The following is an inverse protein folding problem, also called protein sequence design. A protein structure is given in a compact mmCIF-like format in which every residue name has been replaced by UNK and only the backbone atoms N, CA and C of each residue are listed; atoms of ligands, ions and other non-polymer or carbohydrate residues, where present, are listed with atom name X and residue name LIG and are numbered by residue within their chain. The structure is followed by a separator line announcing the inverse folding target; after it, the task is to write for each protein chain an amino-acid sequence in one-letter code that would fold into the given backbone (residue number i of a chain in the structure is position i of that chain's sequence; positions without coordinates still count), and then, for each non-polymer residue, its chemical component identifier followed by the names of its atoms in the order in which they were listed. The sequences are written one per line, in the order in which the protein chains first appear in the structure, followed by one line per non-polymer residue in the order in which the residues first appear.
data_IF_489064081969
#
_entry.id   IF_489064081969
#
_cell.length_a   1.000
_cell.length_b   1.000
_cell.length_c   1.000
_cell.angle_alpha   90.00
_cell.angle_beta   90.00
_cell.angle_gamma   90.00
#
_symmetry.space_group_name_H-M   'P 1'
#
loop_
_entity.id
_entity.type
_entity.pdbx_description
1 polymer ?
#
# COMPACT_ATOMS: atom_id res chain seq x y z
N UNK A 1 -11.06 21.48 40.52
CA UNK A 1 -10.96 20.75 41.90
C UNK A 1 -12.05 20.07 42.33
N UNK A 2 -13.22 20.04 41.49
CA UNK A 2 -14.48 19.46 42.04
C UNK A 2 -14.23 18.50 41.47
N UNK A 3 -14.20 18.03 40.31
CA UNK A 3 -13.96 17.23 39.24
C UNK A 3 -13.11 15.99 39.60
N UNK A 4 -11.53 16.49 39.75
CA UNK A 4 -10.39 15.56 40.61
C UNK A 4 -10.60 14.48 42.06
N UNK A 5 -11.84 15.40 42.21
CA UNK A 5 -12.45 15.21 43.62
C UNK A 5 -13.27 13.96 43.39
N UNK A 6 -13.79 13.71 42.45
CA UNK A 6 -14.95 12.32 42.18
C UNK A 6 -16.37 13.47 42.60
N UNK A 7 -16.24 14.37 42.84
CA UNK A 7 -17.37 14.95 43.29
C UNK A 7 -18.26 15.70 41.83
N UNK A 8 -18.22 15.17 40.88
CA UNK A 8 -18.97 15.73 39.24
C UNK A 8 -17.68 14.88 38.38
N UNK A 9 -18.55 14.50 37.23
CA UNK A 9 -18.71 13.31 36.54
C UNK A 9 -18.31 14.56 35.13
N UNK A 10 -17.08 14.36 34.43
CA UNK A 10 -16.54 15.46 33.35
C UNK A 10 -16.58 13.89 32.41
N UNK A 11 -17.56 14.34 30.97
CA UNK A 11 -17.28 13.68 30.38
C UNK A 11 -15.79 14.53 29.71
N UNK A 12 -14.96 13.01 28.62
CA UNK A 12 -13.76 13.57 28.23
C UNK A 12 -14.13 14.45 26.83
N UNK A 13 -13.50 15.21 26.73
CA UNK A 13 -13.55 15.97 25.64
C UNK A 13 -12.41 14.73 24.21
N UNK A 14 -13.58 14.58 23.37
CA UNK A 14 -13.16 13.79 22.40
C UNK A 14 -13.03 14.53 21.17
N UNK A 15 -11.39 14.73 20.34
CA UNK A 15 -10.76 15.44 19.61
C UNK A 15 -10.78 14.34 18.78
N UNK A 16 -11.54 14.98 17.36
CA UNK A 16 -11.23 13.86 16.52
C UNK A 16 -9.92 14.87 15.26
N UNK A 17 -8.89 13.66 14.55
CA UNK A 17 -8.37 14.78 14.09
C UNK A 17 -9.20 14.23 12.39
N UNK A 18 -9.49 15.26 12.12
CA UNK A 18 -10.23 15.51 10.88
C UNK A 18 -9.55 15.70 9.40
N UNK A 19 -8.30 15.70 9.48
CA UNK A 19 -7.29 15.81 8.75
C UNK A 19 -6.62 14.39 8.33
N UNK A 20 -6.90 13.37 9.37
CA UNK A 20 -6.34 12.22 9.29
C UNK A 20 -7.69 11.35 8.80
N UNK A 21 -8.87 11.37 9.47
CA UNK A 21 -10.24 11.01 8.68
C UNK A 21 -10.05 11.35 7.06
N UNK A 22 -9.97 12.38 6.84
CA UNK A 22 -10.33 12.82 5.41
C UNK A 22 -9.07 12.16 4.47
N UNK A 23 -7.91 11.98 4.84
CA UNK A 23 -6.88 11.22 4.03
C UNK A 23 -7.09 9.83 4.14
N UNK A 24 -7.50 8.99 4.76
CA UNK A 24 -8.16 7.80 4.84
C UNK A 24 -9.86 7.75 3.96
N UNK A 25 -10.42 8.77 3.84
CA UNK A 25 -11.40 8.75 3.01
C UNK A 25 -11.00 9.00 1.94
N UNK A 26 -9.79 9.60 1.58
CA UNK A 26 -9.27 9.44 0.17
C UNK A 26 -8.24 8.86 -0.32
N UNK A 27 -7.68 8.28 0.60
CA UNK A 27 -7.46 6.30 -0.04
C UNK A 27 -8.01 5.75 -0.18
N UNK A 28 -9.57 5.23 0.16
CA UNK A 28 -10.63 4.71 0.00
C UNK A 28 -11.15 5.33 -1.44
N UNK A 29 -11.56 6.68 -1.65
CA UNK A 29 -12.08 7.11 -2.57
C UNK A 29 -11.26 6.96 -4.31
N UNK A 30 -10.24 7.04 -4.14
CA UNK A 30 -9.14 6.60 -4.71
C UNK A 30 -9.65 5.21 -5.51
N UNK A 31 -10.00 4.18 -4.67
CA UNK A 31 -10.54 2.93 -4.74
C UNK A 31 -12.14 2.36 -5.45
N UNK A 32 -12.40 3.61 -5.63
CA UNK A 32 -13.89 3.69 -6.02
C UNK A 32 -14.01 4.65 -6.92
N UNK A 33 -12.94 5.55 -7.34
CA UNK A 33 -12.94 6.74 -8.13
C UNK A 33 -13.25 5.90 -9.52
N UNK A 34 -14.05 6.21 -10.85
CA UNK A 34 -14.36 6.23 -11.98
C UNK A 34 -14.38 7.60 -12.47
N UNK A 35 -12.91 8.08 -13.52
CA UNK A 35 -12.81 8.81 -14.21
C UNK A 35 -14.16 9.31 -14.93
N UNK A 36 -14.62 9.75 -15.96
CA UNK A 36 -15.71 10.30 -16.65
C UNK A 36 -15.23 9.72 -18.18
N UNK A 37 -15.86 9.52 -19.22
CA UNK A 37 -15.18 9.20 -20.60
C UNK A 37 -16.05 10.31 -21.14
N UNK A 38 -15.27 11.04 -22.60
CA UNK A 38 -15.70 11.79 -23.00
C UNK A 38 -16.47 10.99 -24.27
N UNK A 39 -17.32 11.58 -24.94
CA UNK A 39 -18.54 11.18 -26.11
C UNK A 39 -16.96 11.04 -27.00
N UNK A 40 -17.03 9.49 -28.16
CA UNK A 40 -16.00 9.23 -29.04
C UNK A 40 -17.14 9.26 -29.82
N UNK A 41 -16.13 9.73 -31.41
CA UNK A 41 -16.91 9.23 -32.50
C UNK A 41 -15.79 8.45 -32.88
N UNK A 42 -16.58 7.61 -33.52
CA UNK A 42 -15.16 6.55 -34.39
C UNK A 42 -16.49 5.99 -35.54
N UNK A 43 -16.29 7.02 -37.01
CA UNK A 43 -16.95 6.75 -37.82
C UNK A 43 -18.20 7.26 -37.72
N UNK A 44 -18.89 6.37 -38.05
CA UNK A 44 -20.10 6.86 -38.08
C UNK A 44 -21.10 6.60 -37.17
N UNK A 45 -20.11 6.01 -35.74
CA UNK A 45 -20.63 5.27 -34.61
C UNK A 45 -20.41 6.46 -33.58
N UNK A 46 -21.46 7.06 -32.76
CA UNK A 46 -20.76 8.12 -31.99
C UNK A 46 -21.30 6.77 -30.49
N UNK A 47 -20.23 6.59 -29.77
CA UNK A 47 -20.19 6.38 -28.42
C UNK A 47 -20.24 7.44 -27.17
N UNK A 48 -21.62 7.75 -26.95
CA UNK A 48 -22.24 8.61 -25.70
C UNK A 48 -20.79 8.84 -24.68
N UNK A 49 -20.88 10.46 -23.90
CA UNK A 49 -20.29 10.25 -23.09
C UNK A 49 -20.75 9.29 -21.55
N UNK A 50 -19.93 8.83 -20.92
CA UNK A 50 -20.22 8.53 -19.83
C UNK A 50 -20.37 9.56 -18.51
N UNK A 51 -20.98 9.86 -17.35
CA UNK A 51 -20.39 10.27 -16.09
C UNK A 51 -19.17 9.92 -15.47
N UNK A 52 -18.19 10.47 -14.86
CA UNK A 52 -17.66 9.92 -13.65
C UNK A 52 -18.04 9.40 -12.59
N UNK A 53 -17.75 9.14 -11.33
CA UNK A 53 -18.56 8.54 -10.14
C UNK A 53 -17.01 9.46 -9.58
N UNK A 54 -17.18 10.22 -8.11
CA UNK A 54 -15.88 10.47 -7.61
C UNK A 54 -17.01 10.61 -5.80
N UNK A 55 -16.00 10.55 -4.86
CA UNK A 55 -16.50 10.41 -3.42
C UNK A 55 -15.99 11.60 -2.81
N UNK A 56 -17.47 12.31 -2.63
CA UNK A 56 -17.43 13.47 -1.67
C UNK A 56 -16.53 13.14 0.00
N UNK A 57 -15.19 13.89 -0.15
CA UNK A 57 -14.38 13.35 1.06
C UNK A 57 -14.69 14.34 2.14
N UNK A 58 -15.70 15.29 1.90
CA UNK A 58 -15.56 16.16 3.09
C UNK A 58 -17.65 15.86 3.36
N UNK A 59 -18.19 14.98 3.05
CA UNK A 59 -19.86 14.85 3.59
C UNK A 59 -19.47 13.08 4.43
N UNK A 60 -18.63 12.43 3.53
CA UNK A 60 -18.41 10.74 4.12
C UNK A 60 -17.55 11.37 5.31
N UNK A 61 -16.52 12.62 5.04
CA UNK A 61 -16.48 12.89 6.76
C UNK A 61 -17.07 13.41 7.62
N UNK A 62 -17.75 14.24 7.35
CA UNK A 62 -18.83 14.38 8.24
C UNK A 62 -19.53 13.48 8.49
N UNK A 63 -20.16 12.58 8.20
CA UNK A 63 -20.55 11.00 8.37
C UNK A 63 -19.75 10.37 9.44
N UNK A 64 -18.83 10.10 8.97
CA UNK A 64 -17.74 9.64 10.20
C UNK A 64 -17.97 10.19 11.26
N UNK A 65 -17.87 11.37 11.20
CA UNK A 65 -17.18 12.32 13.14
C UNK A 65 -18.80 11.73 13.41
N UNK A 66 -20.07 11.92 12.56
CA UNK A 66 -21.85 11.73 13.71
C UNK A 66 -21.87 10.39 14.13
N UNK A 67 -21.28 9.40 13.48
CA UNK A 67 -21.02 8.02 13.78
C UNK A 67 -19.79 8.25 14.90
N UNK A 68 -18.93 8.36 14.66
CA UNK A 68 -18.05 8.45 15.86
C UNK A 68 -18.36 9.60 17.24
N UNK A 69 -18.89 10.33 17.17
CA UNK A 69 -19.56 10.88 18.30
C UNK A 69 -20.97 10.34 18.96
N UNK A 70 -21.18 9.14 18.23
CA UNK A 70 -22.29 8.11 18.70
C UNK A 70 -21.16 7.07 19.32
N UNK A 71 -20.01 7.02 19.40
CA UNK A 71 -19.44 5.58 20.01
C UNK A 71 -20.01 4.19 19.50
N UNK A 72 -21.09 4.37 18.21
CA UNK A 72 -21.28 3.04 17.84
C UNK A 72 -20.40 2.55 16.41
N UNK A 73 -19.90 1.02 16.47
CA UNK A 73 -19.41 0.40 15.32
C UNK A 73 -20.38 0.86 14.36
N UNK A 74 -19.99 0.79 13.31
CA UNK A 74 -21.06 1.22 12.40
C UNK A 74 -20.44 1.15 10.83
N UNK A 75 -21.02 0.40 9.63
CA UNK A 75 -20.72 0.91 8.26
C UNK A 75 -21.14 2.03 7.68
N UNK A 76 -20.54 2.68 7.27
CA UNK A 76 -20.17 4.47 7.21
C UNK A 76 -20.56 4.54 5.45
N UNK A 77 -21.77 4.67 4.87
CA UNK A 77 -21.70 4.72 3.17
C UNK A 77 -20.85 5.97 2.94
N UNK A 78 -20.04 5.48 2.11
CA UNK A 78 -19.65 6.92 0.77
C UNK A 78 -20.45 7.65 0.11
N UNK A 79 -20.38 8.83 0.43
CA UNK A 79 -21.18 9.41 -0.47
C UNK A 79 -20.02 9.70 -1.76
N UNK A 80 -21.25 9.39 -2.56
CA UNK A 80 -20.55 9.91 -4.10
C UNK A 80 -21.43 10.59 -5.19
N UNK A 81 -21.08 11.24 -6.05
CA UNK A 81 -21.42 12.02 -6.84
C UNK A 81 -20.72 12.08 -8.25
N UNK A 82 -21.51 12.63 -9.04
CA UNK A 82 -20.89 12.06 -10.33
C UNK A 82 -20.71 13.03 -11.32
N UNK A 83 -19.51 12.90 -11.91
CA UNK A 83 -18.44 14.07 -11.83
C UNK A 83 -18.74 13.82 -13.37
N UNK A 84 -18.92 15.44 -13.90
CA UNK A 84 -19.40 15.70 -15.47
C UNK A 84 -18.55 14.81 -16.55
N UNK A 85 -19.11 14.44 -17.44
CA UNK A 85 -18.34 13.94 -18.71
C UNK A 85 -17.17 14.71 -19.06
N UNK A 86 -15.92 14.75 -19.31
CA UNK A 86 -15.19 15.50 -20.04
C UNK A 86 -15.58 15.53 -21.19
N UNK A 87 -15.81 17.12 -21.57
CA UNK A 87 -15.83 18.02 -22.87
C UNK A 87 -15.40 16.91 -23.78
N UNK A 88 -15.93 16.64 -24.83
CA UNK A 88 -15.07 15.97 -26.07
C UNK A 88 -13.79 16.90 -26.59
N UNK A 89 -12.74 17.21 -26.76
CA UNK A 89 -12.09 17.81 -27.31
C UNK A 89 -12.33 18.33 -28.66
N UNK A 90 -13.04 19.34 -29.10
CA UNK A 90 -12.86 19.84 -30.60
C UNK A 90 -11.42 19.96 -30.86
N UNK A 91 -11.03 18.77 -31.47
CA UNK A 91 -9.88 19.22 -32.43
C UNK A 91 -10.35 19.46 -33.90
N UNK A 92 -9.67 20.56 -34.39
CA UNK A 92 -10.46 21.21 -35.45
C UNK A 92 -9.84 20.09 -36.67
N UNK A 93 -11.37 19.59 -37.57
CA UNK A 93 -11.01 18.39 -38.10
C UNK A 93 -10.05 18.98 -39.75
N UNK A 94 -8.95 18.47 -39.45
CA UNK A 94 -7.78 18.29 -40.65
C UNK A 94 -8.17 17.78 -41.17
N UNK A 95 -8.37 18.10 -42.79
CA UNK A 95 -8.88 17.02 -43.70
C UNK A 95 -8.18 15.92 -44.31
N UNK A 96 -8.83 14.33 -43.70
CA UNK A 96 -8.29 13.31 -43.43
C UNK A 96 -7.70 13.02 -44.60
N UNK A 97 -6.19 12.73 -44.54
CA UNK A 97 -5.55 11.39 -46.25
C UNK A 97 -6.37 10.25 -45.55
N UNK A 98 -6.33 9.27 -46.57
CA UNK A 98 -6.74 8.05 -46.82
C UNK A 98 -7.01 7.05 -45.19
N UNK A 99 -8.26 6.61 -45.38
CA UNK A 99 -8.90 5.56 -44.17
C UNK A 99 -7.72 5.70 -43.30
N UNK A 100 -7.63 5.92 -42.08
CA UNK A 100 -7.03 5.73 -41.19
C UNK A 100 -7.54 4.15 -40.58
N UNK A 101 -6.22 3.51 -40.30
CA UNK A 101 -6.71 1.89 -39.62
C UNK A 101 -7.91 2.00 -38.24
N UNK A 102 -8.93 1.46 -38.20
CA UNK A 102 -9.80 0.99 -36.95
C UNK A 102 -8.73 0.90 -35.85
N UNK A 103 -9.19 1.06 -34.51
CA UNK A 103 -8.74 1.22 -33.17
C UNK A 103 -8.51 -0.35 -32.90
N UNK A 104 -7.19 -0.57 -32.49
CA UNK A 104 -7.39 -2.19 -31.86
C UNK A 104 -7.56 -2.06 -30.69
N UNK A 105 -8.79 -2.49 -29.44
CA UNK A 105 -9.19 -2.66 -29.01
C UNK A 105 -8.52 -4.36 -27.72
N UNK A 106 -7.92 -4.02 -26.35
CA UNK A 106 -7.95 -5.03 -25.94
C UNK A 106 -8.73 -5.32 -24.33
N UNK A 107 -9.54 -6.07 -23.70
CA UNK A 107 -9.85 -5.99 -23.04
C UNK A 107 -10.14 -7.53 -22.26
N UNK A 108 -10.20 -6.95 -20.87
CA UNK A 108 -10.08 -8.26 -20.15
C UNK A 108 -11.73 -8.68 -19.54
N UNK A 109 -12.31 -8.81 -19.65
CA UNK A 109 -13.53 -9.46 -19.42
C UNK A 109 -13.97 -9.86 -18.04
N UNK A 110 -12.82 -10.26 -17.02
CA UNK A 110 -12.98 -10.83 -15.58
C UNK A 110 -13.00 -9.46 -14.98
N UNK A 111 -12.88 -8.33 -15.01
CA UNK A 111 -12.10 -7.02 -14.23
C UNK A 111 -12.91 -5.81 -15.42
N UNK A 112 -13.15 -5.88 -16.72
CA UNK A 112 -13.96 -4.87 -17.33
C UNK A 112 -13.07 -3.85 -18.10
N UNK A 113 -11.67 -3.95 -17.57
CA UNK A 113 -10.48 -3.04 -18.04
C UNK A 113 -10.78 -3.19 -19.66
N UNK A 114 -10.78 -1.96 -20.11
CA UNK A 114 -10.73 -1.53 -21.91
C UNK A 114 -9.20 -0.87 -22.07
N UNK A 115 -8.55 -1.40 -23.16
CA UNK A 115 -7.19 -0.27 -23.66
C UNK A 115 -7.35 -0.41 -24.75
N UNK A 116 -6.89 0.94 -25.27
CA UNK A 116 -7.12 0.79 -27.18
C UNK A 116 -5.63 1.39 -27.75
N UNK A 117 -4.96 1.03 -28.69
CA UNK A 117 -4.66 1.28 -29.65
C UNK A 117 -5.14 2.27 -30.58
N UNK A 118 -5.10 3.71 -30.35
CA UNK A 118 -5.72 4.76 -31.45
C UNK A 118 -4.82 4.87 -32.64
N UNK A 119 -5.77 5.36 -33.66
CA UNK A 119 -4.88 5.56 -34.68
C UNK A 119 -3.77 5.78 -35.15
N UNK A 120 -3.48 6.84 -34.49
CA UNK A 120 -2.35 7.99 -34.42
C UNK A 120 -0.99 6.83 -33.55
N UNK A 121 -1.69 5.93 -32.72
CA UNK A 121 -0.28 5.45 -32.22
C UNK A 121 -0.50 3.89 -32.73
N UNK A 122 -1.04 3.49 -33.98
CA UNK A 122 -0.52 2.62 -34.49
C UNK A 122 -0.27 2.65 -35.92
N UNK A 123 -0.49 4.08 -36.55
CA UNK A 123 0.42 4.23 -37.67
C UNK A 123 1.90 5.11 -36.76
N UNK A 124 2.11 4.98 -35.73
CA UNK A 124 3.76 4.94 -35.13
C UNK A 124 3.90 3.97 -34.90
N UNK A 125 2.79 2.59 -34.74
CA UNK A 125 3.91 1.49 -34.13
C UNK A 125 4.00 0.51 -34.91
N UNK A 126 2.96 0.36 -36.71
CA UNK A 126 2.46 -0.11 -37.82
C UNK A 126 2.65 0.96 -38.62
N UNK A 127 3.58 1.46 -39.10
CA UNK A 127 3.73 2.88 -40.15
C UNK A 127 2.87 1.67 -41.67
N UNK A 128 1.98 2.74 -42.30
CA UNK A 128 1.29 2.16 -43.16
C UNK A 128 0.39 0.62 -42.85
N UNK A 129 0.37 0.75 -41.71
CA UNK A 129 -0.40 -1.06 -41.35
C UNK A 129 0.04 -1.96 -42.05
N UNK A 130 1.46 -2.08 -42.35
CA UNK A 130 2.38 -3.05 -42.91
C UNK A 130 2.53 -3.81 -41.73
N UNK A 131 2.06 -5.16 -41.14
CA UNK A 131 2.70 -5.91 -39.92
C UNK A 131 4.16 -5.96 -40.00
N UNK A 132 4.44 -6.43 -41.50
CA UNK A 132 5.92 -6.39 -41.18
C UNK A 132 7.52 -5.45 -40.78
N UNK A 133 6.17 -4.22 -40.88
CA UNK A 133 7.14 -3.23 -40.29
C UNK A 133 6.73 -3.09 -38.32
N UNK A 134 6.04 -3.81 -37.82
CA UNK A 134 5.77 -3.19 -36.28
C UNK A 134 7.08 -3.11 -35.66
N UNK A 135 6.95 -1.92 -35.35
CA UNK A 135 8.02 -1.62 -34.46
C UNK A 135 7.61 -2.23 -32.84
N UNK A 136 8.02 -3.02 -32.48
CA UNK A 136 7.88 -4.09 -31.59
C UNK A 136 8.63 -3.42 -30.06
N UNK A 137 9.26 -2.04 -30.31
CA UNK A 137 9.84 -1.52 -29.06
C UNK A 137 9.03 -0.24 -28.51
N UNK A 138 8.66 0.23 -30.18
CA UNK A 138 7.11 1.32 -29.30
C UNK A 138 5.80 0.75 -29.06
N UNK A 139 5.64 -0.46 -29.48
CA UNK A 139 4.46 -1.16 -28.95
C UNK A 139 5.15 -1.43 -27.61
N UNK A 140 5.65 -2.19 -27.21
CA UNK A 140 6.29 -3.00 -25.55
C UNK A 140 6.11 -1.13 -24.91
N UNK A 141 6.70 -0.02 -25.32
CA UNK A 141 6.54 1.15 -23.99
C UNK A 141 4.94 1.55 -24.07
N UNK A 142 4.10 1.39 -24.96
CA UNK A 142 2.29 1.81 -24.83
C UNK A 142 2.23 0.44 -24.08
N UNK A 143 2.16 -0.59 -23.88
CA UNK A 143 1.76 -1.71 -23.24
C UNK A 143 2.70 -1.71 -21.41
N UNK A 144 3.96 -0.99 -21.59
CA UNK A 144 4.41 -0.53 -20.32
C UNK A 144 3.49 0.44 -19.58
N UNK A 145 2.81 1.18 -20.37
CA UNK A 145 2.49 2.36 -19.98
C UNK A 145 0.88 1.87 -19.47
N UNK A 146 0.17 0.88 -19.61
CA UNK A 146 -0.83 0.00 -19.50
C UNK A 146 -0.22 -0.56 -18.31
N UNK A 147 0.67 -1.32 -17.95
CA UNK A 147 0.65 -1.99 -17.01
C UNK A 147 1.41 -1.22 -15.67
N UNK A 148 1.79 -0.14 -15.48
CA UNK A 148 1.34 0.77 -14.67
C UNK A 148 0.60 1.17 -13.90
N UNK A 149 -0.58 1.24 -14.88
CA UNK A 149 -2.13 1.40 -14.55
C UNK A 149 -2.98 0.75 -14.40
N UNK A 150 -2.03 -0.37 -15.18
CA UNK A 150 -3.13 -1.60 -14.01
C UNK A 150 -2.87 -2.13 -12.63
N UNK A 151 -1.27 -2.10 -12.30
CA UNK A 151 -1.24 -2.96 -11.40
C UNK A 151 -1.16 -2.11 -9.94
N UNK A 152 -2.10 -3.00 -9.24
CA UNK A 152 -2.10 -2.90 -7.95
C UNK A 152 -1.42 -4.01 -6.95
N UNK A 153 -0.71 -3.42 -6.40
CA UNK A 153 0.11 -4.67 -5.44
C UNK A 153 -0.72 -5.18 -4.17
N UNK A 154 -0.36 -6.79 -4.21
CA UNK A 154 -1.17 -7.14 -3.14
C UNK A 154 -1.09 -6.66 -2.02
N UNK A 155 -1.92 -6.60 -1.12
CA UNK A 155 -1.56 -6.41 0.85
C UNK A 155 -1.77 -7.53 1.26
N UNK A 156 -0.86 -7.83 2.01
CA UNK A 156 -0.91 -9.15 2.93
C UNK A 156 -1.92 -8.99 4.12
N UNK A 157 -2.20 -9.51 4.60
CA UNK A 157 -3.21 -10.20 5.62
C UNK A 157 -2.47 -9.69 7.01
N UNK A 158 -2.69 -9.28 8.09
CA UNK A 158 -2.52 -8.95 9.38
C UNK A 158 -2.79 -9.62 10.39
N UNK A 159 -2.35 -10.44 11.40
CA UNK A 159 -2.86 -11.80 11.74
C UNK A 159 -2.78 -11.29 13.70
N UNK A 160 -3.33 -11.65 14.54
CA UNK A 160 -3.18 -11.68 16.11
C UNK A 160 -2.95 -13.09 16.70
N UNK A 161 -2.04 -13.35 17.38
CA UNK A 161 -2.49 -14.43 18.20
C UNK A 161 -3.40 -14.80 19.23
N UNK A 162 -4.36 -15.75 18.87
CA UNK A 162 -5.36 -15.79 20.17
C UNK A 162 -5.04 -16.24 21.02
N UNK A 163 -4.89 -16.22 22.42
CA UNK A 163 -4.17 -17.28 23.29
C UNK A 163 -5.44 -17.72 23.67
N UNK A 164 -6.56 -17.67 23.99
CA UNK A 164 -7.59 -18.39 24.36
C UNK A 164 -8.02 -19.68 23.28
N UNK A 165 -8.42 -19.37 21.52
CA UNK A 165 -8.43 -20.04 21.30
C UNK A 165 -7.02 -20.88 20.29
N UNK A 166 -5.81 -20.70 21.31
CA UNK A 166 -4.41 -21.17 20.89
C UNK A 166 -4.40 -20.95 19.29
N UNK A 167 -4.62 -19.75 18.41
CA UNK A 167 -4.48 -19.85 16.71
C UNK A 167 -4.00 -18.46 16.35
N UNK A 168 -3.76 -17.92 15.31
CA UNK A 168 -3.78 -16.95 14.74
C UNK A 168 -5.25 -16.53 14.18
N UNK A 169 -5.75 -15.40 14.71
CA UNK A 169 -6.68 -14.78 13.91
C UNK A 169 -6.50 -13.61 12.75
N UNK A 170 -7.29 -13.21 12.27
CA UNK A 170 -7.41 -12.55 11.06
C UNK A 170 -7.70 -11.13 11.62
N UNK A 171 -6.81 -10.39 12.10
CA UNK A 171 -7.65 -8.79 12.08
C UNK A 171 -7.27 -7.76 11.23
N UNK A 172 -6.58 -8.07 9.88
CA UNK A 172 -6.83 -7.50 8.66
C UNK A 172 -7.19 -8.24 7.87
N UNK A 173 -8.24 -8.44 6.67
CA UNK A 173 -7.70 -9.22 5.53
C UNK A 173 -7.25 -9.13 4.52
N UNK A 174 -6.22 -10.15 3.63
CA UNK A 174 -5.77 -9.65 2.59
C UNK A 174 -6.31 -9.67 1.52
N UNK A 175 -5.82 -8.50 0.28
CA UNK A 175 -6.41 -8.34 -0.73
C UNK A 175 -5.54 -8.59 -1.81
N UNK A 176 -5.78 -9.01 -3.15
CA UNK A 176 -5.71 -9.93 -4.51
C UNK A 176 -5.08 -8.32 -5.12
N UNK A 177 -3.63 -8.56 -5.41
CA UNK A 177 -3.07 -7.83 -6.01
C UNK A 177 -3.69 -7.99 -7.94
N UNK A 178 -3.33 -7.31 -8.67
CA UNK A 178 -3.29 -7.43 -9.93
C UNK A 178 -1.85 -6.85 -10.95
N UNK A 179 -1.76 -7.36 -11.84
CA UNK A 179 -0.66 -7.04 -13.03
C UNK A 179 -0.89 -7.30 -14.32
N UNK A 180 -0.54 -6.34 -15.21
CA UNK A 180 -1.14 -6.86 -16.67
C UNK A 180 0.46 -7.90 -16.87
N UNK A 181 0.41 -9.03 -17.69
CA UNK A 181 1.55 -9.43 -18.48
C UNK A 181 1.35 -8.70 -19.55
N UNK A 182 2.80 -8.05 -19.64
CA UNK A 182 3.61 -7.35 -20.64
C UNK A 182 3.53 -8.53 -22.02
N UNK A 183 4.75 -9.18 -21.55
CA UNK A 183 4.73 -10.38 -23.02
C UNK A 183 3.46 -11.13 -23.91
N UNK A 184 2.55 -11.49 -22.85
CA UNK A 184 1.42 -11.55 -23.07
C UNK A 184 0.55 -11.15 -23.94
N UNK A 185 0.39 -9.33 -23.69
CA UNK A 185 -0.56 -8.54 -24.31
C UNK A 185 0.63 -8.41 -25.21
N UNK A 186 1.63 -7.97 -25.60
CA UNK A 186 2.23 -7.55 -26.69
C UNK A 186 2.34 -8.98 -28.25
N UNK A 187 2.19 -9.87 -27.27
CA UNK A 187 1.94 -11.07 -28.39
C UNK A 187 0.46 -10.72 -29.11
N UNK A 188 -0.64 -10.91 -28.09
CA UNK A 188 -1.45 -10.49 -28.16
C UNK A 188 -2.24 -9.22 -29.50
N UNK A 189 -1.55 -8.49 -29.34
CA UNK A 189 -1.66 -6.95 -30.14
C UNK A 189 -0.55 -7.87 -31.59
N UNK A 190 0.10 -8.26 -31.73
CA UNK A 190 1.39 -8.87 -32.75
C UNK A 190 -0.03 -9.74 -32.82
N UNK A 191 -0.32 -10.58 -33.41
CA UNK A 191 -1.61 -11.39 -33.77
C UNK A 191 -2.89 -10.97 -34.15
N UNK A 192 -3.15 -9.87 -33.26
CA UNK A 192 -4.32 -9.47 -33.78
C UNK A 192 -4.00 -8.71 -34.95
N UNK A 193 -2.85 -7.79 -35.12
CA UNK A 193 -2.60 -6.82 -36.32
C UNK A 193 -2.28 -7.70 -37.71
N UNK A 194 -1.27 -9.10 -37.42
CA UNK A 194 -1.55 -9.58 -38.38
C UNK A 194 -2.81 -10.70 -39.02
N UNK A 195 -3.36 -10.63 -37.99
CA UNK A 195 -4.22 -11.42 -38.57
C UNK A 195 -6.01 -10.08 -38.83
N UNK A 196 -5.49 -8.89 -39.24
CA UNK A 196 -6.42 -7.86 -39.39
C UNK A 196 -7.35 -7.84 -38.44
N UNK A 197 -7.56 -8.20 -36.97
CA UNK A 197 -8.54 -8.07 -35.99
C UNK A 197 -8.43 -6.60 -35.48
N UNK A 198 -9.65 -5.84 -34.80
CA UNK A 198 -9.25 -4.79 -34.56
C UNK A 198 -9.61 -5.14 -32.52
N UNK A 199 -9.80 -6.29 -32.12
CA UNK A 199 -10.13 -6.81 -30.86
C UNK A 199 -9.00 -7.76 -30.67
N UNK A 200 -8.42 -7.78 -29.11
CA UNK A 200 -7.20 -8.68 -28.98
C UNK A 200 -7.82 -8.99 -27.29
N UNK A 201 -7.69 -10.27 -26.25
CA UNK A 201 -7.56 -9.99 -25.17
C UNK A 201 -6.40 -9.25 -24.48
N UNK A 202 -6.67 -8.67 -23.25
CA UNK A 202 -6.10 -8.35 -22.22
C UNK A 202 -5.47 -8.71 -21.42
N UNK A 203 -4.35 -9.51 -21.07
CA UNK A 203 -4.19 -10.84 -20.25
C UNK A 203 -3.35 -10.04 -18.63
N UNK A 204 -4.50 -9.51 -17.98
CA UNK A 204 -4.61 -9.44 -16.67
C UNK A 204 -4.46 -10.51 -15.32
N UNK A 205 -3.27 -10.30 -14.51
CA UNK A 205 -3.25 -11.65 -13.60
C UNK A 205 -3.37 -11.35 -12.69
N UNK A 206 -3.75 -11.82 -11.43
CA UNK A 206 -4.24 -11.51 -10.30
C UNK A 206 -3.19 -12.10 -9.68
N UNK A 207 -2.28 -11.09 -8.39
CA UNK A 207 -0.70 -11.01 -7.55
C UNK A 207 -1.84 -11.72 -6.51
N UNK A 208 -1.37 -12.87 -5.77
CA UNK A 208 -1.75 -13.31 -4.34
C UNK A 208 -1.05 -12.59 -3.57
N UNK A 209 -1.30 -12.32 -2.41
CA UNK A 209 -0.61 -11.87 -1.51
C UNK A 209 0.12 -12.89 -0.93
N UNK A 210 1.70 -12.47 0.12
CA UNK A 210 2.38 -13.14 0.66
C UNK A 210 1.64 -13.91 2.01
N UNK A 211 0.96 -13.36 2.74
CA UNK A 211 -0.31 -13.80 3.84
C UNK A 211 -1.41 -13.65 3.24
N UNK A 212 -1.72 -14.79 2.67
CA UNK A 212 -3.49 -15.45 2.38
C UNK A 212 -4.27 -15.36 3.79
N UNK A 213 -5.11 -14.41 3.77
CA UNK A 213 -6.21 -14.96 5.06
C UNK A 213 -7.05 -15.81 4.70
N UNK A 214 -7.33 -16.18 3.63
CA UNK A 214 -8.24 -17.37 3.41
C UNK A 214 -7.19 -18.62 3.60
N UNK A 215 -5.43 -18.68 4.06
CA UNK A 215 -5.19 -19.67 4.11
C UNK A 215 -4.26 -19.57 5.70
N UNK A 216 -4.87 -18.68 6.45
CA UNK A 216 -4.21 -18.82 7.85
C UNK A 216 -4.08 -20.05 8.76
N UNK A 217 -4.84 -21.36 8.40
CA UNK A 217 -4.57 -22.21 8.96
C UNK A 217 -3.46 -23.16 8.76
N UNK A 218 -2.89 -22.86 7.68
CA UNK A 218 -1.51 -23.44 6.72
C UNK A 218 -0.44 -23.07 6.95
N UNK A 219 -0.28 -21.73 7.93
CA UNK A 219 0.59 -20.84 8.03
C UNK A 219 1.75 -21.52 9.36
N UNK A 220 1.24 -22.26 9.94
CA UNK A 220 2.21 -23.28 10.71
C UNK A 220 2.27 -22.60 11.98
N UNK A 221 1.85 -21.24 12.50
CA UNK A 221 1.41 -19.94 13.83
C UNK A 221 0.76 -20.96 14.70
N UNK A 222 1.51 -21.50 15.61
CA UNK A 222 1.19 -22.79 16.84
C UNK A 222 1.68 -22.00 18.34
N UNK A 223 2.89 -21.23 18.58
CA UNK A 223 3.02 -20.72 19.52
C UNK A 223 4.78 -19.51 19.85
N UNK A 224 4.59 -19.31 20.90
CA UNK A 224 5.70 -17.99 20.84
C UNK A 224 7.43 -18.92 20.44
N UNK A 225 7.98 -18.33 19.16
CA UNK A 225 9.13 -19.05 19.10
C UNK A 225 10.41 -18.58 19.98
N UNK A 226 10.35 -16.79 20.22
CA UNK A 226 10.88 -16.19 20.75
C UNK A 226 10.99 -14.82 20.94
N UNK A 227 10.80 -14.20 22.67
CA UNK A 227 10.71 -12.92 22.68
C UNK A 227 12.25 -12.07 22.74
N UNK A 228 11.92 -10.97 22.49
CA UNK A 228 12.77 -9.65 22.63
C UNK A 228 12.38 -8.38 23.40
N UNK A 229 13.12 -8.21 24.31
CA UNK A 229 12.65 -7.24 25.54
C UNK A 229 13.73 -6.05 25.71
N UNK A 230 13.62 -4.86 25.52
CA UNK A 230 14.39 -3.64 26.22
C UNK A 230 13.13 -2.73 26.78
N UNK A 231 13.84 -1.83 28.14
CA UNK A 231 13.22 -1.26 28.77
C UNK A 231 13.09 0.51 28.76
N UNK A 232 12.14 0.90 28.85
CA UNK A 232 12.38 2.42 28.60
C UNK A 232 11.54 2.99 30.15
N UNK A 233 11.75 3.11 31.10
CA UNK A 233 11.24 3.48 32.12
C UNK A 233 12.14 4.74 32.24
N UNK A 234 11.48 5.79 32.85
CA UNK A 234 11.98 6.93 32.88
C UNK A 234 11.78 7.79 31.72
N UNK A 235 11.82 7.36 30.38
CA UNK A 235 11.60 8.13 29.13
C UNK A 235 10.81 9.45 29.39
N UNK A 236 11.27 10.96 28.41
CA UNK A 236 10.31 11.34 28.31
C UNK A 236 9.20 11.00 27.84
N UNK A 237 7.83 11.56 27.43
CA UNK A 237 6.68 11.43 27.01
C UNK A 237 7.20 11.57 25.83
N UNK A 238 7.69 12.50 25.01
CA UNK A 238 7.32 12.45 23.65
C UNK A 238 8.51 11.14 23.35
N UNK A 239 9.77 10.46 23.73
CA UNK A 239 10.22 9.20 23.18
C UNK A 239 9.16 7.73 23.54
N UNK A 240 8.67 7.96 24.69
CA UNK A 240 7.38 6.94 24.89
C UNK A 240 6.45 6.75 23.94
N UNK A 241 5.83 7.93 23.59
CA UNK A 241 5.12 7.89 22.63
C UNK A 241 5.17 7.87 20.99
N UNK A 242 6.78 8.12 20.54
CA UNK A 242 7.29 7.35 19.85
C UNK A 242 7.75 6.36 19.54
N UNK A 243 8.03 5.82 20.74
CA UNK A 243 8.27 3.71 21.01
C UNK A 243 6.68 3.01 20.71
N UNK A 244 5.95 3.76 21.19
CA UNK A 244 4.33 3.28 21.01
C UNK A 244 3.94 3.27 19.85
N UNK A 245 4.28 4.18 19.03
CA UNK A 245 3.36 4.67 17.64
C UNK A 245 4.65 3.80 16.74
N UNK A 246 5.86 3.37 17.03
CA UNK A 246 6.29 2.55 16.14
C UNK A 246 5.99 1.41 16.29
N UNK A 247 5.73 0.52 17.71
CA UNK A 247 5.45 -0.98 17.67
C UNK A 247 4.00 -1.23 17.87
N UNK A 248 3.12 -0.33 17.83
CA UNK A 248 1.72 -0.61 16.78
C UNK A 248 2.02 -0.66 15.57
N UNK A 249 2.97 0.33 14.80
CA UNK A 249 2.88 -0.52 12.85
C UNK A 249 3.55 -2.46 12.57
N UNK A 250 4.31 -2.94 13.73
CA UNK A 250 4.38 -3.97 13.89
C UNK A 250 3.36 -5.11 14.53
N UNK A 251 2.21 -4.63 14.65
CA UNK A 251 0.76 -4.97 15.21
C UNK A 251 0.13 -6.06 13.21
N UNK A 252 0.50 -7.13 13.76
CA UNK A 252 0.39 -8.59 13.16
C UNK A 252 1.02 -8.28 12.15
N UNK A 253 2.32 -8.12 11.65
CA UNK A 253 3.02 -8.17 10.78
C UNK A 253 3.29 -10.13 10.89
N UNK A 254 3.30 -9.99 9.64
CA UNK A 254 3.66 -11.95 9.10
C UNK A 254 4.62 -12.09 8.25
N UNK A 255 5.72 -12.71 8.20
CA UNK A 255 6.64 -13.42 7.47
C UNK A 255 6.85 -14.31 7.50
N UNK A 256 6.72 -14.41 5.62
CA UNK A 256 6.62 -16.01 4.83
C UNK A 256 7.74 -16.91 5.09
N UNK A 257 7.82 -18.35 5.03
CA UNK A 257 8.93 -18.55 5.42
C UNK A 257 9.91 -17.98 3.68
N UNK A 258 11.04 -18.31 4.12
CA UNK A 258 12.17 -17.60 3.26
C UNK A 258 12.28 -15.90 3.04
N UNK A 259 11.03 -15.03 3.72
CA UNK A 259 10.77 -13.74 3.33
C UNK A 259 12.36 -12.88 4.44
N UNK A 260 11.89 -11.85 3.59
CA UNK A 260 12.47 -11.16 4.67
C UNK A 260 12.02 -9.60 5.31
N UNK A 261 12.14 -10.31 6.70
CA UNK A 261 12.05 -8.73 7.34
C UNK A 261 12.71 -7.77 7.53
N UNK A 262 12.16 -6.54 7.31
CA UNK A 262 12.60 -5.05 6.73
C UNK A 262 12.12 -4.23 7.99
N UNK A 263 12.70 -3.47 9.13
CA UNK A 263 12.20 -2.73 9.82
C UNK A 263 11.63 -1.51 9.22
N UNK A 264 12.41 -1.07 8.03
CA UNK A 264 11.69 0.43 7.36
C UNK A 264 10.58 0.13 6.66
N UNK A 265 10.59 -1.10 5.86
CA UNK A 265 9.58 -1.10 5.17
C UNK A 265 8.04 -1.43 6.07
N UNK A 266 8.19 -1.99 7.21
CA UNK A 266 7.09 -1.86 7.91
C UNK A 266 6.89 -0.32 8.85
N UNK A 267 7.89 0.04 9.29
CA UNK A 267 7.56 1.68 9.94
C UNK A 267 7.17 2.10 8.97
N UNK A 268 7.89 2.65 8.02
CA UNK A 268 7.79 3.35 7.16
C UNK A 268 8.04 4.95 7.62
N UNK A 269 7.01 6.00 6.84
CA UNK A 269 7.83 7.49 7.24
C UNK A 269 7.78 7.91 8.63
N UNK A 270 8.87 7.88 9.19
CA UNK A 270 8.45 8.61 10.98
C UNK A 270 8.63 10.01 10.94
N UNK A 271 7.19 10.74 10.65
CA UNK A 271 7.09 12.19 11.01
C UNK A 271 6.39 12.33 11.53
N UNK A 272 6.00 14.12 11.89
CA UNK A 272 5.34 14.40 12.66
C UNK A 272 3.27 14.04 12.33
N UNK A 273 3.19 13.98 10.82
CA UNK A 273 2.43 13.39 10.25
C UNK A 273 1.83 12.14 10.80
N UNK A 274 2.69 11.32 10.87
CA UNK A 274 2.46 9.72 11.06
C UNK A 274 2.21 9.54 12.57
N UNK A 275 2.26 10.40 13.54
CA UNK A 275 1.81 10.54 14.80
C UNK A 275 3.52 10.81 15.61
N UNK A 276 4.73 10.52 15.24
CA UNK A 276 6.10 10.59 16.10
C UNK A 276 6.27 12.22 16.33
N UNK A 277 6.72 12.45 17.82
CA UNK A 277 7.15 13.40 18.08
C UNK A 277 8.75 13.59 18.28
N UNK A 278 9.42 15.39 18.68
CA UNK A 278 10.27 15.29 18.65
C UNK A 278 11.28 15.00 20.09
N UNK A 279 12.25 14.27 20.09
CA UNK A 279 12.59 13.71 20.97
C UNK A 279 14.22 13.69 20.90
N UNK A 280 15.71 12.92 21.51
CA UNK A 280 16.84 12.45 21.61
C UNK A 280 16.79 11.15 20.41
N UNK A 281 17.53 11.73 19.37
CA UNK A 281 17.82 11.25 18.24
C UNK A 281 19.48 10.59 18.62
N UNK A 282 19.85 9.89 17.99
CA UNK A 282 21.54 9.35 17.52
C UNK A 282 21.56 9.77 16.12
N UNK A 283 22.36 10.57 16.04
CA UNK A 283 23.15 11.01 14.34
C UNK A 283 24.80 10.93 14.40
N UNK A 284 25.34 10.11 13.83
CA UNK A 284 26.31 9.96 13.89
C UNK A 284 26.90 9.36 15.10
N UNK A 285 27.38 9.75 15.73
CA UNK A 285 28.60 9.92 17.04
C UNK A 285 27.75 11.40 18.03
N UNK A 286 26.73 11.56 17.84
CA UNK A 286 26.33 12.04 18.70
C UNK A 286 24.69 13.05 18.85
N UNK A 287 24.04 12.85 19.70
CA UNK A 287 22.74 13.10 20.48
C UNK A 287 22.13 14.41 19.84
N UNK A 288 21.32 14.17 18.71
CA UNK A 288 20.47 15.79 18.98
C UNK A 288 18.80 15.46 19.16
N UNK A 289 17.92 16.75 18.62
CA UNK A 289 17.18 16.78 18.79
C UNK A 289 16.15 16.24 17.34
N UNK A 290 15.48 15.49 17.54
CA UNK A 290 14.91 15.17 15.93
C UNK A 290 13.45 14.14 16.15
N UNK A 291 12.84 14.38 14.87
CA UNK A 291 11.35 13.01 15.09
C UNK A 291 11.50 11.49 14.89
N UNK A 292 11.00 11.23 15.90
CA UNK A 292 10.74 9.67 16.42
C UNK A 292 11.82 8.97 17.57
N UNK A 293 12.63 10.36 18.11
CA UNK A 293 13.48 9.84 18.89
C UNK A 293 12.88 8.51 19.70
N UNK A 294 13.46 7.34 19.54
CA UNK A 294 12.79 6.12 20.60
C UNK A 294 12.74 5.29 19.49
N UNK A 295 12.57 4.80 18.22
CA UNK A 295 12.43 4.49 16.89
C UNK A 295 13.64 3.21 17.24
N UNK A 296 14.88 3.50 17.32
CA UNK A 296 15.80 2.78 17.25
C UNK A 296 15.68 1.71 18.50
N UNK A 297 15.03 2.01 19.50
CA UNK A 297 14.64 1.32 20.60
C UNK A 297 14.19 -0.17 20.12
N UNK A 298 13.04 -0.10 19.11
CA UNK A 298 11.84 -1.17 18.50
C UNK A 298 12.60 -1.95 17.89
N UNK A 299 13.39 -1.29 16.64
CA UNK A 299 14.67 -1.73 15.94
C UNK A 299 15.40 -2.98 17.22
N UNK A 300 15.92 -2.35 18.18
CA UNK A 300 16.99 -3.18 18.70
C UNK A 300 16.07 -3.88 19.58
N UNK A 301 14.99 -4.09 19.73
CA UNK A 301 13.95 -4.85 20.59
C UNK A 301 13.51 -6.56 19.60
N UNK A 302 12.89 -5.86 18.35
CA UNK A 302 12.97 -7.25 17.42
C UNK A 302 14.31 -7.60 16.93
N UNK A 303 15.68 -6.51 16.73
CA UNK A 303 17.15 -7.17 16.37
C UNK A 303 17.46 -8.30 17.66
N UNK A 304 16.94 -8.23 18.93
CA UNK A 304 17.32 -8.97 20.33
C UNK A 304 16.29 -10.57 19.77
N UNK A 305 14.94 -10.24 19.35
CA UNK A 305 14.65 -11.59 19.49
C UNK A 305 14.50 -12.30 17.74
N UNK A 306 15.45 -11.68 16.84
CA UNK A 306 15.66 -12.29 15.89
C UNK A 306 17.06 -13.11 16.21
N UNK A 307 18.42 -12.24 16.79
CA UNK A 307 19.37 -12.78 17.66
C UNK A 307 19.15 -13.88 18.13
N UNK A 308 18.26 -14.07 19.20
CA UNK A 308 18.43 -15.00 20.68
C UNK A 308 17.61 -15.93 19.54
N UNK A 309 16.63 -16.25 18.76
CA UNK A 309 15.98 -16.61 17.57
C UNK A 309 16.97 -17.59 16.90
N UNK A 310 18.26 -16.63 16.83
CA UNK A 310 18.93 -17.74 15.55
C UNK A 310 18.84 -17.61 13.96
N UNK A 311 18.02 -16.44 13.83
CA UNK A 311 17.97 -16.36 12.50
C UNK A 311 18.79 -15.76 11.75
N UNK A 312 18.91 -15.64 10.20
CA UNK A 312 20.15 -15.13 9.69
C UNK A 312 19.67 -13.39 9.45
N UNK A 313 21.14 -12.56 10.15
CA UNK A 313 20.77 -11.48 9.81
C UNK A 313 21.10 -11.03 8.79
N UNK A 314 19.96 -10.68 7.90
CA UNK A 314 20.30 -9.43 6.45
C UNK A 314 21.19 -8.44 6.55
N UNK A 315 21.07 -7.47 6.98
CA UNK A 315 21.54 -6.65 7.43
C UNK A 315 21.12 -6.00 8.90
N UNK A 316 22.39 -5.58 9.43
CA UNK A 316 22.09 -5.18 11.08
C UNK A 316 23.82 -3.85 11.10
N UNK A 317 23.39 -2.52 11.74
CA UNK A 317 23.87 -1.61 11.83
C UNK A 317 24.10 -1.62 13.63
N UNK A 318 25.05 -0.90 14.12
CA UNK A 318 25.22 -0.74 15.41
C UNK A 318 24.82 0.83 15.21
N UNK A 319 24.98 1.70 16.49
CA UNK A 319 24.59 2.70 16.93
C UNK A 319 25.98 3.18 17.44
N UNK A 320 26.63 4.42 16.78
CA UNK A 320 27.84 5.32 16.50
C UNK A 320 28.73 4.80 17.73
N UNK A 321 28.38 4.84 19.19
CA UNK A 321 28.71 4.75 20.39
C UNK A 321 27.28 3.79 21.30
N UNK A 322 28.21 3.53 22.65
CA UNK A 322 27.30 2.04 23.69
C UNK A 322 26.57 3.13 24.02
N UNK A 323 25.02 2.47 23.95
CA UNK A 323 23.60 3.04 24.37
C UNK A 323 23.54 2.87 25.84
N UNK A 324 23.91 3.42 26.65
CA UNK A 324 23.97 2.68 28.09
C UNK A 324 22.70 2.13 28.45
N UNK A 325 21.22 2.40 28.53
CA UNK A 325 19.97 2.49 28.44
C UNK A 325 19.73 0.47 27.43
N UNK A 326 20.56 0.58 26.23
CA UNK A 326 20.17 -0.38 25.96
C UNK A 326 21.28 -1.70 26.54
N UNK A 327 21.91 -1.35 27.79
CA UNK A 327 22.43 -2.94 28.14
C UNK A 327 24.02 -3.29 27.42
N UNK A 328 23.94 -4.34 27.20
CA UNK A 328 25.74 -5.05 26.96
C UNK A 328 26.01 -4.74 25.45
N UNK A 329 26.75 -4.01 25.31
CA UNK A 329 27.38 -3.75 23.95
C UNK A 329 27.56 -4.84 23.22
N UNK A 330 27.01 -4.54 21.56
CA UNK A 330 27.02 -5.38 21.00
C UNK A 330 25.56 -6.00 20.50
N UNK A 331 24.29 -5.47 21.32
CA UNK A 331 22.89 -6.10 21.47
C UNK A 331 21.83 -4.93 21.06
N UNK A 332 22.46 -3.96 19.98
CA UNK A 332 21.56 -3.13 19.09
C UNK A 332 21.21 -3.19 17.81
N UNK A 333 20.62 -2.53 17.30
CA UNK A 333 20.54 -2.17 16.10
C UNK A 333 19.43 -1.03 15.56
N UNK A 334 20.70 -0.06 14.99
CA UNK A 334 20.04 1.24 14.64
C UNK A 334 19.12 1.39 13.39
N UNK A 335 18.33 2.23 13.32
CA UNK A 335 17.83 2.45 11.86
C UNK A 335 17.88 3.98 11.66
N UNK A 336 18.19 3.98 10.06
CA UNK A 336 17.67 5.73 9.60
C UNK A 336 17.07 5.82 7.70
N UNK A 337 15.88 5.41 8.18
CA UNK A 337 15.01 5.76 7.21
C UNK A 337 16.04 6.64 5.73
N UNK A 338 15.86 6.05 4.58
CA UNK A 338 15.55 4.43 4.35
C UNK A 338 16.72 3.62 4.39
N UNK A 339 18.23 4.35 4.31
CA UNK A 339 19.20 3.90 4.16
C UNK A 339 19.41 3.32 4.91
N UNK A 340 19.68 3.01 6.57
CA UNK A 340 19.95 2.32 7.46
C UNK A 340 18.75 1.28 7.90
N UNK A 341 18.91 0.35 7.91
CA UNK A 341 17.70 -0.80 7.62
C UNK A 341 17.85 -1.94 9.34
N UNK A 342 17.12 -2.74 9.63
CA UNK A 342 17.65 -3.60 10.10
C UNK A 342 16.84 -4.70 9.26
N UNK A 343 17.10 -5.78 9.20
CA UNK A 343 16.76 -6.67 8.36
C UNK A 343 17.68 -8.59 8.45
N UNK A 344 16.03 -8.92 8.59
CA UNK A 344 16.49 -10.79 8.89
C UNK A 344 15.41 -11.55 8.59
N UNK A 345 16.18 -12.49 7.59
CA UNK A 345 15.53 -13.89 7.06
C UNK A 345 14.74 -14.83 7.96
N UNK A 346 13.39 -15.10 7.71
CA UNK A 346 12.58 -16.17 8.12
C UNK A 346 13.28 -17.44 7.49
N UNK A 347 13.77 -17.92 7.72
CA UNK A 347 14.63 -19.48 7.44
C UNK A 347 13.76 -20.56 7.82
N UNK A 348 12.93 -20.58 8.06
CA UNK A 348 11.83 -21.45 8.60
C UNK A 348 10.80 -22.05 7.71
N UNK A 349 10.30 -23.29 7.85
CA UNK A 349 9.60 -24.09 6.54
C UNK A 349 8.17 -23.07 7.27
N UNK A 350 7.79 -22.51 8.26
CA UNK A 350 6.63 -21.49 9.06
C UNK A 350 6.28 -20.36 8.67
N UNK A 351 5.72 -19.97 9.09
CA UNK A 351 4.80 -17.82 9.09
C UNK A 351 5.51 -17.60 10.58
N UNK A 352 6.19 -16.87 10.62
CA UNK A 352 6.69 -15.69 11.55
C UNK A 352 5.36 -14.62 12.04
N UNK A 353 5.05 -14.77 13.07
CA UNK A 353 4.02 -13.67 14.01
C UNK A 353 4.47 -12.99 14.70
N UNK A 354 4.88 -11.34 14.08
CA UNK A 354 5.39 -10.34 14.75
C UNK A 354 4.16 -9.94 15.80
N UNK A 355 4.34 -10.14 17.26
CA UNK A 355 3.30 -9.63 18.24
C UNK A 355 4.31 -7.95 19.32
N UNK A 356 3.87 -7.16 19.20
CA UNK A 356 4.43 -5.89 20.03
C UNK A 356 4.22 -6.21 21.07
N UNK A 357 4.82 -6.15 22.62
CA UNK A 357 4.08 -5.90 23.39
C UNK A 357 4.88 -4.83 24.48
N UNK A 358 4.17 -3.53 24.39
CA UNK A 358 4.60 -2.52 25.08
C UNK A 358 3.36 -2.02 26.66
#
# INVERSE_FOLDING_TARGET
WAALLGRRDVQPAVIYDEAAIRQQISQIAATVRRPGRPAVQIGDKLIPSQPGVDVDVDQTAQLVLRYAAQAEPGVVPLQTFETPAPDAHQGQAASAPASLPEPLVLEDPASGLMFALDPATLERIVPGGDPDRLDEGALRQVVEGWAEQIYIPPQDARLRFDVAAGRPVVIQPSITGRRLDVEQAVANVRAALAEGRTQAPLPVEAVPPAVDSSKVDQMGIKELVVAGTTYFAGSSRARIRNIEVAAEKFEGVVIPPNGIFSFNSIVQDVSAANGFEDSLIIWGDRTAVGVGGGVCQVSTTVFRAAFLGGFPLVERYNHGYVVSWYGEPGMDATIFTPNVDFKFRNDTDAYLLVQPIV
#
